data_IF_974293138767
#
_entry.id   IF_974293138767
#
_cell.length_a   1.000
_cell.length_b   1.000
_cell.length_c   1.000
_cell.angle_alpha   90.00
_cell.angle_beta   90.00
_cell.angle_gamma   90.00
#
_symmetry.space_group_name_H-M   'P 1'
#
loop_
_entity.id
_entity.type
_entity.pdbx_description
1 polymer ?
#
# COMPACT_ATOMS: atom_id res chain seq x y z
N UNK A 1 -24.04 23.28 4.69
CA UNK A 1 -22.93 22.62 4.16
C UNK A 1 -22.82 22.27 2.90
N UNK A 2 -21.67 22.47 2.65
CA UNK A 2 -21.26 21.88 1.06
C UNK A 2 -21.29 21.11 0.52
N UNK A 3 -21.57 20.63 -0.67
CA UNK A 3 -22.54 19.05 -1.34
C UNK A 3 -20.83 18.80 -1.55
N UNK A 4 -21.19 17.16 -1.88
CA UNK A 4 -19.47 16.59 -2.67
C UNK A 4 -19.52 16.86 -3.23
N UNK A 5 -20.13 17.31 -4.87
CA UNK A 5 -19.80 17.42 -6.09
C UNK A 5 -19.29 19.22 -6.17
N UNK A 6 -19.91 19.67 -5.28
CA UNK A 6 -19.35 21.21 -4.89
C UNK A 6 -17.99 21.33 -4.76
N UNK A 7 -17.50 20.26 -3.70
CA UNK A 7 -16.22 20.02 -2.95
C UNK A 7 -15.82 19.53 -3.73
N UNK A 8 -15.86 18.55 -4.98
CA UNK A 8 -14.98 17.69 -5.85
C UNK A 8 -14.57 18.77 -7.11
N UNK A 9 -15.55 19.82 -6.98
CA UNK A 9 -15.55 20.83 -8.04
C UNK A 9 -14.41 22.07 -7.41
N UNK A 10 -14.40 22.23 -6.55
CA UNK A 10 -13.45 23.19 -5.76
C UNK A 10 -12.13 22.30 -5.78
N UNK A 11 -12.02 21.19 -5.80
CA UNK A 11 -10.77 20.00 -5.37
C UNK A 11 -10.18 20.42 -6.65
N UNK A 12 -10.65 20.08 -8.05
CA UNK A 12 -10.31 19.75 -9.25
C UNK A 12 -9.81 21.53 -10.01
N UNK A 13 -9.84 22.64 -8.96
CA UNK A 13 -9.45 24.09 -8.89
C UNK A 13 -8.10 24.04 -7.90
N UNK A 14 -8.06 23.17 -6.98
CA UNK A 14 -6.75 22.95 -6.13
C UNK A 14 -5.85 22.52 -7.25
N UNK A 15 -4.30 22.81 -6.69
CA UNK A 15 -3.20 22.08 -7.24
C UNK A 15 -2.65 20.99 -6.82
N UNK A 16 -3.22 21.29 -5.41
CA UNK A 16 -3.04 19.37 -4.28
C UNK A 16 -3.64 19.57 -3.47
N UNK A 17 -3.50 18.78 -2.32
CA UNK A 17 -4.68 18.45 -1.54
C UNK A 17 -3.47 17.65 -0.46
N UNK A 18 -3.28 18.05 1.06
CA UNK A 18 -2.76 17.43 1.88
C UNK A 18 -3.53 17.76 3.50
N UNK A 19 -2.91 16.49 4.63
CA UNK A 19 -3.77 17.04 5.02
C UNK A 19 -2.20 17.24 6.37
N UNK A 20 -1.15 17.84 5.74
CA UNK A 20 -0.02 17.96 6.54
C UNK A 20 0.14 19.40 6.22
N UNK A 21 0.05 20.41 7.48
CA UNK A 21 0.08 22.04 7.58
C UNK A 21 1.81 22.00 6.73
N UNK A 22 2.56 21.45 7.39
CA UNK A 22 3.99 21.68 6.90
C UNK A 22 4.43 21.76 4.99
N UNK A 23 3.34 20.85 4.43
CA UNK A 23 3.50 20.92 3.07
C UNK A 23 2.27 21.57 2.44
N UNK A 24 2.06 22.95 2.65
CA UNK A 24 1.26 23.27 2.30
C UNK A 24 1.78 24.23 1.12
N UNK A 25 1.36 24.70 0.04
CA UNK A 25 2.10 24.91 -1.21
C UNK A 25 0.80 26.18 -1.63
N UNK A 26 1.00 27.03 -2.45
CA UNK A 26 -0.05 27.78 -3.23
C UNK A 26 -0.89 27.10 -3.78
N UNK A 27 -2.30 27.26 -3.51
CA UNK A 27 -3.24 26.15 -4.24
C UNK A 27 -4.11 25.06 -3.49
N UNK A 28 -2.97 24.76 -2.78
CA UNK A 28 -3.35 23.19 -1.78
C UNK A 28 -4.57 23.47 -1.22
N UNK A 29 -5.57 22.52 -0.98
CA UNK A 29 -6.35 22.13 -0.38
C UNK A 29 -6.16 21.14 0.85
N UNK A 30 -6.18 22.10 2.33
CA UNK A 30 -5.91 21.24 3.41
C UNK A 30 -6.88 20.92 3.84
N UNK A 31 -6.99 19.45 4.80
CA UNK A 31 -7.80 18.99 5.16
C UNK A 31 -7.31 18.75 6.98
N UNK A 32 -7.73 19.81 7.70
CA UNK A 32 -7.49 20.00 9.27
C UNK A 32 -7.61 18.54 10.25
N UNK A 33 -7.49 17.71 9.89
CA UNK A 33 -7.77 16.20 10.67
C UNK A 33 -6.71 16.48 12.19
N UNK A 34 -7.75 16.05 13.05
CA UNK A 34 -7.41 15.48 14.41
C UNK A 34 -6.74 13.91 14.64
N UNK A 35 -5.95 13.97 15.27
CA UNK A 35 -5.22 13.20 16.20
C UNK A 35 -5.03 13.11 17.61
N UNK A 36 -4.28 12.05 17.96
CA UNK A 36 -4.26 11.91 19.59
C UNK A 36 -3.51 12.86 20.75
N UNK A 37 -2.55 13.73 19.75
CA UNK A 37 -1.54 14.63 20.14
C UNK A 37 -2.11 16.18 19.61
N UNK A 38 -2.72 16.18 18.69
CA UNK A 38 -3.18 17.36 17.97
C UNK A 38 -4.01 17.84 16.97
N UNK A 39 -4.83 19.22 17.22
CA UNK A 39 -5.94 19.10 16.40
C UNK A 39 -5.51 19.86 15.40
N UNK A 40 -5.79 19.43 13.64
CA UNK A 40 -5.18 19.87 12.47
C UNK A 40 -6.32 21.41 12.95
N UNK A 41 -7.02 21.47 12.96
CA UNK A 41 -8.03 23.22 12.83
C UNK A 41 -7.27 24.26 14.07
N UNK A 42 -6.13 23.80 14.50
CA UNK A 42 -5.92 24.96 15.15
C UNK A 42 -4.58 25.47 13.54
N UNK A 43 -4.16 24.97 13.09
CA UNK A 43 -3.40 25.39 11.53
C UNK A 43 -4.42 25.61 10.44
N UNK A 44 -5.63 25.91 10.54
CA UNK A 44 -6.05 25.96 9.34
C UNK A 44 -5.90 27.72 9.01
N UNK A 45 -5.48 28.18 9.66
CA UNK A 45 -5.55 30.03 9.32
C UNK A 45 -4.53 30.22 8.82
N UNK A 46 -3.18 29.34 9.12
CA UNK A 46 -1.86 29.37 8.88
C UNK A 46 -1.58 28.79 7.67
N UNK A 47 -2.20 27.81 7.61
CA UNK A 47 -2.22 27.07 6.28
C UNK A 47 -3.10 27.90 5.03
N UNK A 48 -4.00 28.71 5.32
CA UNK A 48 -4.59 29.72 4.92
C UNK A 48 -3.57 30.99 4.18
N UNK A 49 -3.09 31.39 5.17
CA UNK A 49 -2.25 32.03 5.32
C UNK A 49 -0.27 31.82 4.54
N UNK A 50 -0.46 30.82 4.28
CA UNK A 50 0.64 30.00 3.50
C UNK A 50 0.55 30.11 2.07
N UNK A 51 -0.89 30.13 1.45
CA UNK A 51 -1.37 30.27 0.40
C UNK A 51 -2.49 29.06 -0.10
N UNK A 52 -2.67 28.21 0.79
CA UNK A 52 -3.97 27.23 0.82
C UNK A 52 -4.99 27.60 0.14
N UNK A 53 -5.71 27.40 -0.76
CA UNK A 53 -6.82 27.84 -1.44
C UNK A 53 -8.05 27.98 -0.63
N UNK A 54 -8.30 26.11 0.08
CA UNK A 54 -9.40 26.34 1.47
C UNK A 54 -8.71 25.25 2.28
N UNK A 55 -9.08 25.21 3.53
CA UNK A 55 -9.28 24.51 4.57
C UNK A 55 -10.40 23.85 4.78
N UNK A 56 -10.51 22.57 5.01
CA UNK A 56 -11.88 21.81 5.43
C UNK A 56 -11.61 22.18 7.04
N UNK A 57 -12.45 22.03 7.29
CA UNK A 57 -12.73 22.13 8.83
C UNK A 57 -13.68 21.60 9.78
N UNK A 58 -13.62 21.31 10.99
CA UNK A 58 -15.23 20.38 11.50
C UNK A 58 -15.14 21.38 12.57
N UNK A 59 -14.60 22.79 12.95
CA UNK A 59 -14.75 23.38 14.29
C UNK A 59 -15.09 24.53 13.99
N UNK A 60 -16.65 24.85 14.31
CA UNK A 60 -17.52 26.30 13.83
C UNK A 60 -16.74 27.40 13.92
N UNK A 61 -16.08 27.42 14.71
CA UNK A 61 -15.48 29.02 15.03
C UNK A 61 -14.81 29.52 14.17
N UNK A 62 -14.13 28.65 13.10
CA UNK A 62 -13.34 28.66 12.26
C UNK A 62 -14.47 29.10 10.84
N UNK A 63 -15.11 29.03 10.84
CA UNK A 63 -16.55 29.41 9.48
C UNK A 63 -16.36 30.99 9.55
N UNK A 64 -16.60 31.56 10.89
CA UNK A 64 -16.78 32.88 11.08
C UNK A 64 -15.41 34.02 10.75
N UNK A 65 -13.99 33.20 11.02
CA UNK A 65 -12.87 33.47 10.66
C UNK A 65 -12.04 33.47 9.46
N UNK A 66 -13.48 33.02 7.95
CA UNK A 66 -12.52 32.99 6.89
C UNK A 66 -11.84 34.32 6.49
N UNK A 67 -10.91 34.47 6.09
CA UNK A 67 -10.03 35.74 5.22
C UNK A 67 -11.20 36.49 3.84
N UNK A 68 -11.17 37.52 4.11
CA UNK A 68 -12.19 38.25 2.40
C UNK A 68 -11.48 37.43 1.13
N UNK A 69 -12.19 38.62 0.51
CA UNK A 69 -12.16 38.12 -1.42
C UNK A 69 -10.79 38.29 -1.17
N UNK A 70 -9.84 37.10 -2.72
CA UNK A 70 -8.81 36.85 -2.61
C UNK A 70 -8.04 36.26 -1.72
N UNK A 71 -8.26 35.94 -0.51
CA UNK A 71 -7.47 34.80 0.50
C UNK A 71 -8.48 33.92 0.07
N UNK A 72 -7.74 32.31 1.00
CA UNK A 72 -8.47 30.76 0.83
C UNK A 72 -9.38 31.27 2.00
N UNK A 73 -10.23 30.51 1.85
CA UNK A 73 -11.55 30.33 2.90
C UNK A 73 -11.43 28.66 3.65
N UNK A 74 -11.88 29.02 4.75
CA UNK A 74 -12.40 27.60 5.90
C UNK A 74 -13.67 27.02 4.99
N UNK A 75 -13.71 25.89 4.95
CA UNK A 75 -14.83 25.09 4.73
C UNK A 75 -15.58 24.32 5.80
N UNK A 76 -16.38 25.05 6.59
CA UNK A 76 -17.04 23.72 7.61
C UNK A 76 -17.80 22.83 7.33
N UNK A 77 -17.59 21.50 7.94
CA UNK A 77 -17.93 20.24 7.32
C UNK A 77 -18.77 19.45 8.74
N UNK A 78 -19.21 18.47 8.72
CA UNK A 78 -19.32 17.63 9.91
C UNK A 78 -18.46 16.80 10.97
N UNK A 79 -17.25 16.21 9.35
CA UNK A 79 -16.33 15.39 9.95
C UNK A 79 -15.56 15.50 8.86
N UNK A 80 -13.99 16.06 9.00
CA UNK A 80 -13.10 16.46 8.50
C UNK A 80 -12.48 15.03 7.57
N UNK A 81 -12.30 13.60 8.59
CA UNK A 81 -11.84 12.60 8.00
C UNK A 81 -13.00 12.08 7.39
N UNK A 82 -14.18 11.95 7.76
CA UNK A 82 -15.22 11.05 6.88
C UNK A 82 -15.68 12.21 5.37
N UNK A 83 -15.42 13.79 5.50
CA UNK A 83 -15.26 14.22 4.19
C UNK A 83 -14.24 13.95 3.19
N UNK A 84 -12.76 13.35 3.90
CA UNK A 84 -11.91 12.84 3.00
C UNK A 84 -12.04 11.87 2.47
N UNK A 85 -12.69 10.92 2.97
CA UNK A 85 -12.68 9.49 2.83
C UNK A 85 -13.70 9.50 1.42
N UNK A 86 -14.70 10.37 1.39
CA UNK A 86 -16.74 10.56 0.79
C UNK A 86 -15.86 11.55 -0.54
N UNK A 87 -14.70 12.44 -0.04
CA UNK A 87 -14.42 12.44 -1.87
C UNK A 87 -13.36 12.13 -2.16
N UNK A 88 -12.70 10.95 -1.88
CA UNK A 88 -11.36 10.14 -2.21
C UNK A 88 -12.58 9.32 -2.87
N UNK A 89 -13.40 8.40 -2.02
CA UNK A 89 -14.09 7.45 -2.87
C UNK A 89 -14.92 8.38 -3.99
N UNK A 90 -15.38 9.02 -4.11
CA UNK A 90 -15.84 10.31 -5.41
C UNK A 90 -14.92 10.21 -6.79
N UNK A 91 -13.87 10.50 -6.13
CA UNK A 91 -12.48 11.34 -7.38
C UNK A 91 -12.53 9.45 -7.60
N UNK A 92 -12.54 8.51 -7.05
CA UNK A 92 -11.98 6.98 -7.24
C UNK A 92 -12.92 6.58 -8.32
N UNK A 93 -14.25 6.67 -7.91
CA UNK A 93 -15.60 6.06 -9.26
C UNK A 93 -15.43 7.27 -10.46
N UNK A 94 -14.68 8.44 -10.64
CA UNK A 94 -14.66 8.70 -12.13
C UNK A 94 -13.72 8.32 -12.96
N UNK A 95 -12.90 6.75 -12.36
CA UNK A 95 -11.78 6.26 -13.00
C UNK A 95 -12.04 5.24 -13.41
N UNK A 96 -12.47 4.89 -14.53
CA UNK A 96 -12.58 3.00 -14.64
C UNK A 96 -11.30 2.12 -14.91
N UNK A 97 -10.11 2.39 -14.27
CA UNK A 97 -9.01 1.32 -13.99
C UNK A 97 -8.75 0.47 -13.33
N UNK A 98 -8.39 -0.30 -13.40
CA UNK A 98 -7.94 -1.72 -12.40
C UNK A 98 -7.09 -0.92 -11.17
N UNK A 99 -8.04 -1.24 -9.93
CA UNK A 99 -7.29 -1.15 -8.68
C UNK A 99 -6.89 -2.58 -7.84
N UNK A 100 -5.52 -2.92 -8.01
CA UNK A 100 -4.76 -4.21 -7.17
C UNK A 100 -4.75 -3.09 -5.60
N UNK A 101 -5.66 -3.91 -4.67
CA UNK A 101 -5.63 -3.93 -3.34
C UNK A 101 -4.07 -5.21 -2.54
N UNK A 102 -3.51 -4.90 -1.82
CA UNK A 102 -2.66 -5.59 -1.08
C UNK A 102 -3.04 -5.62 0.15
N UNK A 103 -3.22 -6.73 1.33
CA UNK A 103 -3.09 -6.95 2.41
C UNK A 103 -2.82 -7.66 2.97
N UNK A 104 -2.25 -8.56 4.42
CA UNK A 104 -1.29 -9.66 4.76
C UNK A 104 -0.49 -9.06 6.18
N UNK A 105 -0.08 -9.84 6.29
CA UNK A 105 0.46 -9.64 8.01
C UNK A 105 1.96 -9.14 7.37
N UNK A 106 2.85 -9.70 6.72
CA UNK A 106 3.99 -9.17 6.65
C UNK A 106 4.13 -9.14 4.76
N UNK A 107 5.30 -8.78 4.36
CA UNK A 107 5.85 -8.19 2.43
C UNK A 107 5.29 -7.84 2.33
N UNK A 108 4.17 -6.78 2.51
CA UNK A 108 2.93 -6.06 1.95
C UNK A 108 3.99 -4.71 1.18
N UNK A 109 4.49 -4.24 1.68
CA UNK A 109 5.19 -2.81 1.38
C UNK A 109 6.06 -3.57 0.05
N UNK A 110 6.93 -4.52 0.50
CA UNK A 110 7.84 -5.15 -0.45
C UNK A 110 6.85 -5.58 -1.71
N UNK A 111 6.14 -6.40 -1.80
CA UNK A 111 5.23 -6.69 -2.63
C UNK A 111 4.58 -5.99 -3.84
N UNK A 112 4.49 -4.72 -3.12
CA UNK A 112 3.25 -3.23 -3.59
C UNK A 112 4.42 -2.80 -4.39
N UNK A 113 5.62 -2.63 -3.76
CA UNK A 113 6.85 -1.93 -4.72
C UNK A 113 7.48 -2.90 -5.85
N UNK A 114 7.45 -4.34 -5.95
CA UNK A 114 7.63 -5.19 -6.89
C UNK A 114 6.63 -5.32 -7.68
N UNK A 115 4.83 -5.21 -7.47
CA UNK A 115 4.01 -5.24 -8.53
C UNK A 115 4.13 -4.04 -8.95
N UNK A 116 4.77 -2.61 -8.64
CA UNK A 116 4.64 -1.19 -9.15
C UNK A 116 6.15 -1.26 -9.68
N UNK A 117 6.74 -1.57 -9.96
CA UNK A 117 7.96 -1.93 -10.69
C UNK A 117 7.89 -2.76 -11.88
N UNK A 118 6.67 -3.73 -11.66
CA UNK A 118 7.01 -4.66 -12.82
C UNK A 118 5.60 -4.24 -13.83
N UNK A 119 4.60 -3.57 -13.00
CA UNK A 119 3.84 -3.22 -13.80
C UNK A 119 3.91 -1.74 -14.58
N UNK A 120 4.53 -0.84 -14.32
CA UNK A 120 5.11 0.71 -14.75
C UNK A 120 6.12 0.52 -15.82
N UNK A 121 6.76 -1.45 -16.30
CA UNK A 121 7.18 -1.34 -17.67
C UNK A 121 6.25 -1.35 -18.66
N UNK A 122 4.98 -1.33 -18.25
CA UNK A 122 3.88 -1.41 -19.52
C UNK A 122 3.03 -0.14 -19.47
N UNK A 123 2.71 0.20 -17.97
CA UNK A 123 1.21 1.10 -17.34
C UNK A 123 1.98 2.27 -16.56
N UNK A 124 1.13 3.34 -16.70
CA UNK A 124 1.31 4.22 -15.84
C UNK A 124 0.81 4.07 -14.50
N UNK A 125 1.80 3.68 -13.76
CA UNK A 125 0.72 3.23 -12.21
C UNK A 125 0.89 4.73 -11.40
N UNK A 126 -0.40 4.57 -10.19
CA UNK A 126 0.03 4.93 -8.69
C UNK A 126 -0.07 3.66 -7.74
N UNK A 127 0.59 4.21 -7.22
CA UNK A 127 1.31 3.32 -5.87
C UNK A 127 1.29 3.62 -4.36
N UNK A 128 0.62 3.15 -3.69
CA UNK A 128 0.82 3.54 -2.09
C UNK A 128 2.23 4.38 -1.51
N UNK A 129 2.49 5.45 -0.93
CA UNK A 129 3.60 5.84 -0.56
C UNK A 129 3.66 5.64 0.42
N UNK A 130 5.06 5.10 0.76
CA UNK A 130 5.48 4.50 2.20
C UNK A 130 4.47 3.68 3.01
N UNK A 131 4.02 4.25 4.57
CA UNK A 131 2.64 3.38 5.03
C UNK A 131 1.65 3.93 5.29
N UNK A 132 1.19 4.81 4.11
CA UNK A 132 -0.39 5.04 3.94
C UNK A 132 -1.39 4.30 3.38
N UNK A 133 -1.15 3.22 4.53
CA UNK A 133 -2.42 2.19 3.65
C UNK A 133 -3.74 1.62 5.14
N UNK A 134 -3.98 2.94 5.87
CA UNK A 134 -4.85 3.03 6.53
C UNK A 134 -6.05 3.75 6.51
N UNK A 135 -6.81 4.21 7.03
CA UNK A 135 -7.83 5.05 6.88
C UNK A 135 -7.96 6.35 6.59
N UNK A 136 -6.69 6.89 6.60
CA UNK A 136 -6.21 8.11 6.00
C UNK A 136 -5.43 8.08 4.75
N UNK A 137 -4.59 7.04 4.76
CA UNK A 137 -3.58 7.14 3.87
C UNK A 137 -4.16 6.46 2.47
N UNK A 138 -4.95 5.43 2.30
CA UNK A 138 -5.76 4.98 1.31
C UNK A 138 -6.72 6.01 0.46
N UNK A 139 -7.29 6.96 1.51
CA UNK A 139 -8.09 8.23 1.14
C UNK A 139 -6.64 9.31 0.05
N UNK A 140 -5.86 9.17 0.69
CA UNK A 140 -4.52 10.29 0.14
C UNK A 140 -4.36 9.46 -1.41
N UNK A 141 -4.22 8.10 -1.17
CA UNK A 141 -3.55 7.57 -2.17
C UNK A 141 -4.67 7.29 -3.17
N UNK A 142 -6.02 7.58 -3.16
CA UNK A 142 -6.65 7.40 -4.57
C UNK A 142 -6.70 8.75 -4.88
N UNK A 143 -6.59 10.01 -3.63
CA UNK A 143 -6.57 11.25 -4.56
C UNK A 143 -5.30 11.15 -5.34
N UNK A 144 -4.12 10.87 -5.92
CA UNK A 144 -3.34 10.75 -6.97
C UNK A 144 -3.58 10.34 -7.84
N UNK A 145 -5.03 9.70 -8.62
CA UNK A 145 -5.62 8.95 -9.25
C UNK A 145 -5.84 10.11 -10.33
N UNK A 146 -5.58 10.00 -11.66
CA UNK A 146 -5.37 11.03 -12.71
C UNK A 146 -6.00 10.62 -14.15
N UNK A 147 -6.22 11.33 -14.93
CA UNK A 147 -6.57 10.83 -16.22
C UNK A 147 -5.07 10.37 -17.06
N UNK A 148 -4.22 10.57 -16.62
CA UNK A 148 -2.87 9.42 -17.06
C UNK A 148 -2.82 7.71 -16.21
N UNK A 149 -3.29 7.63 -15.08
CA UNK A 149 -3.63 6.34 -14.05
C UNK A 149 -4.21 5.41 -15.27
N UNK A 150 -3.21 4.55 -15.57
CA UNK A 150 -3.93 3.07 -16.02
C UNK A 150 -4.54 2.31 -14.89
N UNK A 151 -3.26 1.73 -13.67
CA UNK A 151 -3.49 0.90 -12.81
C UNK A 151 -3.16 2.00 -11.21
N UNK A 152 -3.97 1.52 -10.73
CA UNK A 152 -3.60 1.74 -8.84
C UNK A 152 -3.61 0.56 -8.17
N UNK A 153 -2.82 1.01 -7.06
CA UNK A 153 -2.04 -0.15 -6.46
C UNK A 153 -2.21 0.17 -4.64
N UNK A 154 -3.14 -0.29 -4.06
CA UNK A 154 -3.48 -0.04 -2.89
C UNK A 154 -3.05 -0.62 -1.80
N UNK A 155 -1.77 -0.52 -0.98
CA UNK A 155 -2.01 -1.24 0.38
C UNK A 155 -2.86 -0.75 1.09
N UNK A 156 -2.81 -2.05 2.16
CA UNK A 156 -4.32 -2.23 2.72
C UNK A 156 -3.87 -2.43 3.86
N UNK A 157 -3.15 -2.04 5.04
CA UNK A 157 -2.89 -1.82 6.56
C UNK A 157 -4.21 -2.27 7.60
N UNK A 158 -4.43 -3.20 8.18
CA UNK A 158 -5.49 -3.44 9.56
C UNK A 158 -4.90 -3.45 11.07
N UNK A 159 -5.00 -2.70 11.80
CA UNK A 159 -5.17 -3.43 13.35
C UNK A 159 -6.54 -3.84 14.09
N UNK A 160 -7.57 -4.31 13.51
CA UNK A 160 -8.70 -4.59 14.23
C UNK A 160 -9.91 -5.04 12.57
N UNK A 161 -10.70 -5.92 13.15
CA UNK A 161 -11.81 -6.02 12.45
C UNK A 161 -12.54 -5.11 12.03
N UNK A 162 -12.71 -5.57 10.49
CA UNK A 162 -13.76 -4.32 9.48
C UNK A 162 -12.95 -3.52 9.25
N UNK A 163 -11.51 -3.04 9.26
CA UNK A 163 -10.36 -2.05 8.93
C UNK A 163 -10.54 -2.66 7.22
N UNK A 164 -10.11 -3.74 7.43
CA UNK A 164 -10.17 -4.06 5.40
C UNK A 164 -11.04 -4.04 5.14
N UNK A 165 -12.84 -4.15 5.35
CA UNK A 165 -14.26 -3.93 4.94
C UNK A 165 -13.76 -2.48 4.14
N UNK A 166 -13.64 -1.09 5.49
CA UNK A 166 -13.77 -0.18 5.08
C UNK A 166 -13.23 0.21 4.16
N UNK A 167 -11.87 -0.07 3.84
CA UNK A 167 -11.16 0.12 2.99
C UNK A 167 -11.20 -0.14 1.77
N UNK A 168 -11.87 -0.95 1.49
CA UNK A 168 -12.39 -1.99 0.13
C UNK A 168 -13.29 -1.20 -0.13
N UNK A 169 -14.34 -0.64 -0.01
CA UNK A 169 -15.25 0.15 0.18
C UNK A 169 -14.80 1.71 0.10
N UNK A 170 -13.75 1.79 -0.27
CA UNK A 170 -12.94 3.50 -0.34
C UNK A 170 -12.57 3.31 -1.82
N UNK A 171 -11.58 2.16 -1.78
CA UNK A 171 -11.14 1.94 -3.30
C UNK A 171 -11.29 1.16 -4.20
N UNK A 172 -12.72 0.52 -4.46
CA UNK A 172 -13.17 -0.42 -5.02
C UNK A 172 -12.24 -1.26 -5.87
N UNK A 173 -11.56 -2.17 -5.12
CA UNK A 173 -10.61 -2.75 -6.05
C UNK A 173 -10.96 -3.61 -6.93
N UNK A 174 -10.63 -4.14 -8.12
CA UNK A 174 -10.87 -4.72 -9.21
C UNK A 174 -10.40 -6.44 -8.54
N UNK A 175 -9.06 -6.27 -8.06
CA UNK A 175 -8.24 -7.83 -7.81
C UNK A 175 -7.46 -7.08 -6.46
N UNK A 176 -6.96 -8.16 -5.97
CA UNK A 176 -6.05 -8.13 -4.64
C UNK A 176 -5.18 -9.14 -4.26
N UNK A 177 -4.75 -9.40 -3.12
CA UNK A 177 -3.61 -10.44 -2.88
C UNK A 177 -3.40 -9.99 -1.42
N UNK A 178 -3.96 -11.07 -0.44
CA UNK A 178 -3.20 -11.10 0.90
C UNK A 178 -1.95 -12.24 0.92
N UNK A 179 -0.78 -11.53 1.08
CA UNK A 179 0.32 -11.76 1.05
C UNK A 179 0.65 -13.02 2.02
N UNK A 180 0.47 -13.22 3.45
CA UNK A 180 0.45 -14.11 4.04
C UNK A 180 -0.53 -13.84 5.48
N UNK A 181 -1.00 -15.06 6.00
CA UNK A 181 -1.49 -14.72 7.52
C UNK A 181 -0.13 -14.88 8.62
N UNK A 182 -0.24 -13.75 9.79
CA UNK A 182 0.93 -14.53 10.85
C UNK A 182 0.11 -14.00 12.39
N UNK A 183 0.64 -13.83 13.11
CA UNK A 183 0.58 -13.48 14.77
C UNK A 183 0.84 -12.02 14.58
N UNK A 184 0.50 -10.94 14.31
CA UNK A 184 0.37 -9.71 14.53
C UNK A 184 -0.81 -9.05 15.13
N UNK A 185 -0.58 -8.01 16.06
CA UNK A 185 -1.47 -7.29 16.30
C UNK A 185 -2.70 -8.23 17.00
N UNK A 186 -2.35 -8.84 17.84
CA UNK A 186 -3.20 -10.35 18.28
C UNK A 186 -4.14 -9.53 19.40
N UNK A 187 -3.93 -8.36 20.20
CA UNK A 187 -4.60 -7.67 20.64
C UNK A 187 -5.94 -7.15 19.97
N UNK A 188 -5.30 -6.43 18.60
CA UNK A 188 -6.59 -5.71 18.18
C UNK A 188 -7.69 -6.57 17.86
N UNK A 189 -7.25 -8.16 16.83
CA UNK A 189 -7.48 -9.09 16.20
C UNK A 189 -8.44 -10.62 17.41
N UNK A 190 -7.51 -10.21 18.43
CA UNK A 190 -8.61 -10.88 19.43
C UNK A 190 -7.80 -12.47 19.24
N UNK A 191 -7.18 -13.05 17.84
CA UNK A 191 -6.86 -14.27 17.78
C UNK A 191 -6.43 -14.66 16.48
N UNK A 192 -5.78 -15.46 15.85
CA UNK A 192 -4.92 -15.75 15.06
C UNK A 192 -5.63 -15.44 13.59
N UNK A 193 -7.09 -16.32 13.98
CA UNK A 193 -7.98 -16.42 13.08
C UNK A 193 -9.38 -15.34 13.32
N UNK A 194 -8.98 -14.20 14.28
CA UNK A 194 -9.45 -12.86 14.24
C UNK A 194 -8.65 -12.19 12.64
N UNK A 195 -7.45 -12.57 12.49
CA UNK A 195 -6.65 -11.86 11.55
C UNK A 195 -6.67 -12.58 9.72
N UNK A 196 -6.92 -13.85 9.87
CA UNK A 196 -7.70 -14.47 8.79
C UNK A 196 -8.80 -13.97 9.02
N UNK A 197 -9.73 -13.70 9.56
CA UNK A 197 -11.08 -13.02 8.66
C UNK A 197 -10.98 -12.02 8.50
N UNK A 198 -10.25 -11.09 9.31
CA UNK A 198 -10.07 -9.25 8.96
C UNK A 198 -9.10 -9.50 7.35
N UNK A 199 -8.64 -9.76 7.21
CA UNK A 199 -7.66 -9.95 6.20
C UNK A 199 -8.51 -10.42 4.74
N UNK A 200 -9.08 -11.61 4.90
CA UNK A 200 -10.56 -12.02 4.16
C UNK A 200 -11.43 -11.25 3.85
N UNK A 201 -11.69 -10.14 4.58
CA UNK A 201 -12.49 -9.17 3.93
C UNK A 201 -12.59 -8.43 2.85
N UNK A 202 -10.69 -8.82 2.22
CA UNK A 202 -10.86 -8.29 0.67
C UNK A 202 -11.53 -9.39 -0.05
N UNK A 203 -10.89 -10.65 0.33
CA UNK A 203 -11.79 -12.05 -0.70
C UNK A 203 -12.90 -11.75 -0.27
N UNK A 204 -13.69 -11.06 0.58
CA UNK A 204 -15.16 -11.46 0.42
C UNK A 204 -15.71 -10.06 -0.43
N UNK A 205 -15.00 -8.95 -0.42
CA UNK A 205 -15.27 -8.12 -1.08
C UNK A 205 -15.14 -8.33 -2.74
N UNK A 206 -13.95 -8.94 -2.87
CA UNK A 206 -13.61 -9.42 -4.68
C UNK A 206 -14.79 -10.65 -5.07
N UNK A 207 -14.90 -11.42 -3.89
CA UNK A 207 -16.20 -11.98 -4.43
C UNK A 207 -16.92 -11.48 -5.11
N UNK A 208 -18.03 -10.78 -4.23
CA UNK A 208 -18.98 -9.89 -4.70
C UNK A 208 -19.00 -9.10 -5.76
N UNK A 209 -17.88 -8.99 -5.99
CA UNK A 209 -17.94 -8.20 -7.45
C UNK A 209 -17.02 -9.03 -8.38
N UNK A 210 -16.95 -10.33 -8.69
CA UNK A 210 -16.20 -11.27 -9.68
C UNK A 210 -14.91 -10.99 -9.71
N UNK A 211 -14.16 -9.80 -9.08
CA UNK A 211 -12.58 -9.55 -8.80
C UNK A 211 -11.55 -10.47 -8.48
N UNK A 212 -10.26 -10.63 -9.09
CA UNK A 212 -9.69 -11.68 -9.54
C UNK A 212 -8.84 -11.76 -7.66
N UNK A 213 -8.28 -12.71 -7.14
CA UNK A 213 -7.69 -13.07 -6.29
C UNK A 213 -6.98 -13.81 -6.42
N UNK A 214 -4.89 -13.29 -6.55
CA UNK A 214 -4.00 -13.76 -5.94
C UNK A 214 -4.07 -14.26 -4.81
N UNK A 215 -2.66 -15.73 -5.03
CA UNK A 215 -2.65 -16.62 -3.72
C UNK A 215 -1.49 -17.14 -3.89
N UNK A 216 -0.82 -17.64 -3.00
CA UNK A 216 0.72 -18.39 -2.75
C UNK A 216 -0.41 -20.05 -2.21
N UNK A 217 -0.55 -20.69 -3.75
CA UNK A 217 -1.08 -21.84 -3.31
C UNK A 217 -0.11 -23.16 -2.52
N UNK A 218 0.71 -22.83 -2.09
CA UNK A 218 1.56 -23.51 -1.12
C UNK A 218 1.25 -23.10 0.51
N UNK A 219 0.79 -21.93 0.75
CA UNK A 219 0.16 -21.23 2.51
C UNK A 219 -1.23 -22.29 2.25
N UNK A 220 -1.12 -22.82 3.25
CA UNK A 220 -2.52 -23.75 3.93
C UNK A 220 -3.43 -23.13 4.28
N UNK A 221 -2.81 -22.00 5.36
CA UNK A 221 -3.53 -20.97 5.61
C UNK A 221 -4.79 -20.01 4.48
N UNK A 222 -4.09 -19.91 3.57
CA UNK A 222 -4.77 -18.74 2.07
C UNK A 222 -5.44 -19.82 1.84
N UNK A 223 -5.07 -21.03 1.51
CA UNK A 223 -6.47 -22.19 0.88
C UNK A 223 -7.26 -22.58 1.67
N UNK A 224 -7.11 -22.21 2.63
CA UNK A 224 -8.15 -22.12 3.86
C UNK A 224 -8.96 -21.46 3.69
N UNK A 225 -8.70 -20.21 3.62
CA UNK A 225 -9.81 -18.91 3.91
C UNK A 225 -10.02 -18.28 2.38
N UNK A 226 -9.94 -19.59 1.30
CA UNK A 226 -10.69 -19.43 -0.26
C UNK A 226 -11.37 -20.48 -0.03
N UNK A 227 -11.18 -21.55 0.82
CA UNK A 227 -12.38 -23.01 0.66
C UNK A 227 -13.54 -22.41 1.40
N UNK A 228 -13.55 -21.73 2.06
CA UNK A 228 -14.50 -21.18 2.94
C UNK A 228 -15.65 -19.73 2.48
N UNK A 229 -14.80 -19.84 0.86
CA UNK A 229 -15.32 -18.66 -0.29
C UNK A 229 -15.48 -18.90 -1.44
N UNK A 230 -16.51 -19.79 -1.59
CA UNK A 230 -16.58 -20.57 -3.10
C UNK A 230 -16.79 -19.96 -3.97
N UNK A 231 -16.77 -19.99 -5.34
CA UNK A 231 -17.24 -19.24 -6.70
C UNK A 231 -16.22 -17.98 -6.91
N UNK A 232 -15.31 -17.58 -5.78
CA UNK A 232 -13.99 -16.45 -5.90
C UNK A 232 -13.25 -16.86 -7.36
N UNK A 233 -12.92 -15.67 -8.47
CA UNK A 233 -11.99 -16.52 -9.30
C UNK A 233 -10.51 -16.17 -8.73
N UNK A 234 -9.80 -16.85 -8.73
CA UNK A 234 -8.16 -17.07 -7.94
C UNK A 234 -7.23 -17.14 -9.36
N UNK A 235 -6.31 -16.21 -9.15
CA UNK A 235 -4.79 -16.35 -9.86
C UNK A 235 -3.95 -17.37 -9.05
N UNK A 236 -3.32 -18.48 -9.48
CA UNK A 236 -2.05 -18.97 -8.10
C UNK A 236 -1.05 -18.65 -8.79
N UNK A 237 -0.21 -18.82 -7.49
CA UNK A 237 1.15 -18.48 -7.65
C UNK A 237 1.86 -19.26 -6.48
N UNK A 238 3.07 -19.73 -7.18
CA UNK A 238 4.36 -20.56 -6.13
C UNK A 238 4.90 -21.28 -6.27
N UNK A 239 6.03 -21.86 -5.57
CA UNK A 239 7.89 -22.43 -5.93
C UNK A 239 7.52 -23.37 -7.25
N UNK A 240 6.31 -24.16 -6.90
CA UNK A 240 5.84 -25.35 -7.72
C UNK A 240 5.26 -25.13 -9.13
N UNK A 241 4.55 -23.98 -8.97
CA UNK A 241 4.18 -23.26 -10.31
C UNK A 241 5.40 -22.23 -11.44
N UNK A 242 6.07 -22.18 -10.71
CA UNK A 242 7.05 -21.37 -11.59
C UNK A 242 8.23 -22.04 -11.77
N UNK A 243 8.80 -23.23 -11.01
CA UNK A 243 9.56 -24.24 -11.09
C UNK A 243 10.89 -23.65 -10.51
N UNK A 244 11.02 -23.00 -9.27
CA UNK A 244 11.85 -22.08 -8.73
C UNK A 244 12.68 -23.06 -8.38
N UNK A 245 14.09 -22.57 -8.30
CA UNK A 245 15.19 -23.06 -7.20
C UNK A 245 15.58 -21.73 -6.64
N UNK A 246 16.54 -22.04 -5.54
CA UNK A 246 17.06 -20.90 -4.85
C UNK A 246 18.41 -20.97 -6.06
N UNK A 247 18.99 -20.35 -6.72
CA UNK A 247 20.71 -20.40 -6.80
C UNK A 247 21.43 -19.45 -5.73
N UNK A 248 22.59 -19.99 -5.30
CA UNK A 248 23.62 -19.60 -4.59
C UNK A 248 24.33 -18.32 -5.69
N UNK A 249 24.27 -17.07 -5.49
CA UNK A 249 25.14 -16.10 -6.09
C UNK A 249 26.77 -16.15 -5.61
N UNK A 250 27.59 -15.36 -6.03
CA UNK A 250 28.83 -16.09 -5.59
C UNK A 250 28.82 -16.54 -3.70
N UNK A 251 29.84 -17.08 -3.45
CA UNK A 251 29.95 -17.08 -2.03
C UNK A 251 29.46 -16.39 -0.84
N UNK A 252 30.13 -15.32 -1.37
CA UNK A 252 29.91 -14.17 -0.41
C UNK A 252 28.24 -13.39 -0.54
N UNK A 253 27.15 -13.05 -1.55
CA UNK A 253 26.41 -12.60 -1.71
C UNK A 253 25.34 -12.70 -0.96
N UNK A 254 24.87 -11.91 -0.40
CA UNK A 254 23.62 -11.55 0.80
C UNK A 254 22.46 -11.38 0.03
N UNK A 255 22.35 -11.75 -1.85
CA UNK A 255 21.39 -11.19 -2.27
C UNK A 255 20.37 -12.44 -2.28
N UNK A 256 19.25 -12.01 -2.34
CA UNK A 256 18.29 -13.57 -3.44
C UNK A 256 18.45 -13.61 -5.13
N UNK A 257 18.80 -14.70 -5.35
CA UNK A 257 18.85 -15.30 -6.78
C UNK A 257 18.06 -16.76 -7.01
N UNK A 258 17.20 -16.32 -8.02
CA UNK A 258 16.17 -17.24 -8.07
C UNK A 258 16.23 -17.68 -9.76
N UNK A 259 16.25 -18.87 -9.69
CA UNK A 259 15.78 -19.27 -11.03
C UNK A 259 14.21 -19.53 -11.19
N UNK A 260 13.50 -19.05 -12.25
CA UNK A 260 12.12 -19.18 -12.77
C UNK A 260 12.12 -19.87 -13.61
N UNK A 261 11.54 -20.99 -13.81
CA UNK A 261 11.78 -21.55 -15.49
C UNK A 261 13.32 -21.67 -15.96
N UNK A 262 13.24 -21.56 -16.90
CA UNK A 262 15.09 -21.34 -16.90
C UNK A 262 15.70 -19.80 -17.39
N UNK A 263 15.24 -19.02 -16.87
CA UNK A 263 15.45 -17.52 -16.52
C UNK A 263 16.00 -17.04 -14.68
N UNK A 264 17.40 -16.79 -14.96
CA UNK A 264 17.69 -16.45 -13.65
C UNK A 264 17.47 -15.17 -13.34
N UNK A 265 17.02 -14.81 -12.30
CA UNK A 265 16.23 -13.18 -11.87
C UNK A 265 17.26 -12.99 -10.54
N UNK A 266 18.44 -12.20 -10.89
CA UNK A 266 19.25 -11.81 -9.44
C UNK A 266 18.80 -10.03 -8.92
N UNK A 267 18.24 -10.84 -7.72
CA UNK A 267 17.32 -9.53 -6.94
C UNK A 267 18.64 -8.54 -6.07
N UNK A 268 18.20 -7.30 -5.80
CA UNK A 268 18.47 -6.62 -4.75
C UNK A 268 17.55 -7.35 -3.10
N UNK A 269 17.49 -7.85 -2.93
CA UNK A 269 16.46 -8.60 -1.71
C UNK A 269 17.26 -9.12 -1.03
N UNK A 270 16.94 -9.04 0.59
CA UNK A 270 18.06 -10.21 1.17
C UNK A 270 17.11 -10.98 1.78
N UNK A 271 17.52 -12.40 1.85
CA UNK A 271 16.37 -13.13 2.24
C UNK A 271 14.74 -14.23 1.31
N UNK A 272 15.18 -15.69 2.06
CA UNK A 272 14.69 -16.35 1.12
C UNK A 272 12.96 -16.51 1.44
N UNK A 273 12.47 -15.31 2.42
CA UNK A 273 10.94 -14.84 2.74
C UNK A 273 10.83 -13.69 1.43
N UNK A 274 11.32 -13.49 0.67
CA UNK A 274 11.42 -12.40 -0.32
C UNK A 274 10.76 -13.54 -1.56
N UNK A 275 11.16 -14.53 -1.52
CA UNK A 275 10.55 -15.64 -2.85
C UNK A 275 8.99 -15.23 -2.97
N UNK A 276 8.20 -15.46 -2.16
CA UNK A 276 7.22 -15.49 -2.45
C UNK A 276 6.12 -13.37 -2.87
N UNK A 277 7.29 -12.97 -2.16
CA UNK A 277 7.05 -11.47 -3.04
C UNK A 277 7.25 -11.16 -4.41
N UNK A 278 8.54 -11.82 -4.46
CA UNK A 278 8.79 -12.15 -5.99
C UNK A 278 7.94 -12.22 -6.79
N UNK A 279 7.24 -13.87 -6.18
CA UNK A 279 6.90 -14.37 -7.36
C UNK A 279 5.12 -14.05 -7.35
N UNK A 280 4.75 -13.18 -6.44
CA UNK A 280 3.27 -12.39 -6.39
C UNK A 280 3.83 -11.44 -7.63
N UNK A 281 5.16 -10.73 -7.61
CA UNK A 281 4.92 -9.64 -8.90
C UNK A 281 5.03 -10.49 -10.28
N UNK A 282 5.48 -11.41 -10.31
CA UNK A 282 5.69 -12.32 -11.00
C UNK A 282 3.88 -12.67 -12.05
N UNK A 283 3.16 -13.22 -10.92
CA UNK A 283 2.52 -13.42 -11.29
C UNK A 283 1.01 -12.40 -11.92
N UNK A 284 0.82 -11.07 -10.82
CA UNK A 284 0.27 -10.18 -11.23
C UNK A 284 1.02 -9.28 -12.72
N UNK A 285 2.30 -9.52 -13.43
CA UNK A 285 3.01 -9.10 -14.15
C UNK A 285 2.46 -9.69 -15.61
N UNK A 286 2.46 -11.23 -14.97
CA UNK A 286 1.84 -12.14 -16.34
C UNK A 286 0.14 -11.75 -16.32
N UNK A 287 -0.69 -11.77 -15.61
CA UNK A 287 -2.02 -11.41 -15.56
C UNK A 287 -2.33 -10.31 -15.89
N UNK A 288 -1.38 -9.04 -15.89
CA UNK A 288 -1.32 -8.00 -16.66
C UNK A 288 -0.49 -8.08 -17.95
N UNK A 289 -0.16 -8.99 -18.38
CA UNK A 289 0.21 -8.86 -19.79
C UNK A 289 1.69 -8.12 -19.76
N UNK A 290 2.77 -8.01 -18.67
CA UNK A 290 3.69 -7.68 -19.01
C UNK A 290 4.82 -8.49 -19.46
N UNK A 291 5.19 -8.48 -20.34
CA UNK A 291 6.19 -9.04 -20.88
C UNK A 291 7.35 -10.14 -19.76
N UNK A 292 7.49 -11.29 -19.75
CA UNK A 292 8.46 -11.70 -18.91
C UNK A 292 9.80 -11.26 -18.63
N UNK A 293 10.11 -11.26 -19.86
CA UNK A 293 11.45 -10.24 -19.75
C UNK A 293 11.86 -8.84 -18.76
N UNK A 294 10.87 -8.25 -18.88
CA UNK A 294 10.66 -7.06 -18.55
C UNK A 294 9.70 -6.65 -17.08
N UNK A 295 9.60 -7.97 -17.26
CA UNK A 295 9.12 -8.52 -15.56
C UNK A 295 10.40 -8.79 -14.68
N UNK A 296 11.15 -9.75 -15.13
CA UNK A 296 12.77 -9.85 -14.66
C UNK A 296 13.64 -9.04 -14.56
N UNK A 297 13.67 -7.69 -15.56
CA UNK A 297 14.59 -6.86 -15.05
C UNK A 297 13.99 -5.86 -14.35
N UNK A 298 12.56 -5.52 -14.29
CA UNK A 298 12.10 -4.92 -13.12
C UNK A 298 12.13 -5.30 -12.09
N UNK A 299 12.60 -6.85 -11.60
CA UNK A 299 13.33 -6.90 -10.41
C UNK A 299 14.07 -6.89 -9.76
N UNK A 300 15.05 -7.34 -11.41
CA UNK A 300 16.85 -7.17 -10.65
C UNK A 300 17.05 -6.00 -10.87
N UNK A 301 16.00 -4.55 -10.79
CA UNK A 301 16.82 -3.11 -10.66
C UNK A 301 15.79 -2.89 -9.58
N UNK A 302 14.68 -3.60 -8.88
CA UNK A 302 14.23 -2.92 -7.32
C UNK A 302 15.24 -3.40 -6.43
N UNK A 303 15.52 -2.07 -5.89
CA UNK A 303 16.12 -1.79 -4.68
C UNK A 303 15.37 -1.53 -3.28
N UNK A 304 15.22 -2.19 -2.38
CA UNK A 304 14.96 -1.70 -1.04
C UNK A 304 15.26 -0.07 -0.74
N UNK A 305 13.96 0.65 -0.12
CA UNK A 305 14.81 2.58 0.39
C UNK A 305 13.88 2.31 1.40
N UNK A 306 13.05 1.66 2.27
CA UNK A 306 12.25 1.57 3.17
C UNK A 306 12.66 1.27 4.50
N UNK A 307 13.93 1.22 4.72
CA UNK A 307 14.52 0.26 6.01
C UNK A 307 13.89 -1.05 6.32
N UNK A 308 13.44 -1.76 5.11
CA UNK A 308 12.88 -3.03 4.89
C UNK A 308 14.15 -4.04 4.22
N UNK A 309 14.77 -4.51 5.47
CA UNK A 309 15.57 -5.74 4.84
C UNK A 309 16.85 -4.85 4.21
N UNK A 310 17.03 -3.45 4.03
CA UNK A 310 17.84 -3.01 3.31
C UNK A 310 19.25 -3.03 3.24
N UNK A 311 20.19 -3.40 2.43
CA UNK A 311 21.49 -3.33 2.76
C UNK A 311 22.55 -1.96 2.68
N UNK A 312 23.04 -1.56 3.73
CA UNK A 312 23.98 -0.07 3.26
C UNK A 312 25.30 -0.42 3.93
N UNK A 313 26.25 -0.25 2.54
CA UNK A 313 27.71 -0.38 2.93
C UNK A 313 27.72 0.94 3.35
N UNK A 314 28.81 1.31 5.20
CA UNK A 314 29.46 1.97 5.23
C UNK A 314 31.08 1.85 5.15
N UNK A 315 32.10 2.62 5.79
CA UNK A 315 33.23 2.65 5.16
C UNK A 315 34.44 1.63 6.24
N UNK A 316 32.93 1.07 7.51
CA UNK A 316 33.82 0.36 8.65
C UNK A 316 32.82 -1.35 8.77
N UNK A 317 31.62 -0.94 7.90
CA UNK A 317 30.49 -2.08 8.28
C UNK A 317 29.37 -2.52 7.08
N UNK A 318 29.24 -3.19 6.86
CA UNK A 318 27.62 -3.50 6.18
C UNK A 318 26.38 -3.96 7.09
N UNK A 319 25.77 -3.30 6.95
CA UNK A 319 24.74 -2.68 7.40
C UNK A 319 23.01 -3.45 7.20
N UNK A 320 22.44 -4.37 7.66
CA UNK A 320 21.18 -5.10 7.13
C UNK A 320 20.17 -3.97 8.36
N UNK A 321 19.52 -3.23 7.44
CA UNK A 321 18.83 -2.35 7.85
C UNK A 321 17.35 -2.89 7.93
N UNK A 322 16.97 -3.57 9.01
CA UNK A 322 15.31 -3.68 9.07
C UNK A 322 14.76 -3.10 10.65
N UNK A 323 14.18 -2.02 10.64
CA UNK A 323 13.83 -1.36 11.48
C UNK A 323 12.59 -0.52 11.23
N UNK A 324 11.67 -0.79 10.26
CA UNK A 324 10.52 -0.44 9.91
C UNK A 324 9.13 -1.07 10.88
N UNK A 325 9.49 -2.23 11.47
CA UNK A 325 8.17 -2.95 12.11
C UNK A 325 9.29 -4.29 12.78
N UNK A 326 8.27 -4.42 14.02
CA UNK A 326 8.85 -5.48 14.44
C UNK A 326 7.56 -6.68 14.49
N UNK A 327 7.71 -7.86 14.63
CA UNK A 327 6.84 -9.11 15.03
C UNK A 327 7.50 -10.12 15.29
N UNK A 328 7.01 -11.04 15.88
CA UNK A 328 7.65 -12.93 16.06
C UNK A 328 8.07 -13.39 15.05
N UNK A 329 6.99 -13.08 13.63
CA UNK A 329 7.38 -13.60 12.56
C UNK A 329 8.40 -12.96 11.94
N UNK A 330 7.93 -12.05 11.94
CA UNK A 330 9.01 -11.11 11.30
C UNK A 330 10.72 -11.24 11.08
N UNK A 331 10.74 -10.54 12.92
CA UNK A 331 11.96 -10.79 13.30
C UNK A 331 12.85 -12.26 13.24
N UNK A 332 12.42 -13.39 13.26
CA UNK A 332 12.46 -14.59 13.04
C UNK A 332 12.95 -14.94 12.22
N UNK A 333 11.87 -14.36 10.75
CA UNK A 333 12.25 -14.60 9.95
C UNK A 333 14.47 -13.56 9.47
N UNK A 334 13.91 -12.38 10.04
CA UNK A 334 15.10 -11.55 9.32
C UNK A 334 16.29 -12.56 10.34
N UNK A 335 16.44 -12.97 11.70
CA UNK A 335 17.25 -13.07 12.36
C UNK A 335 18.03 -14.44 11.85
N UNK A 336 16.65 -15.62 11.31
CA UNK A 336 17.35 -16.57 11.02
C UNK A 336 18.09 -16.78 9.70
N UNK A 337 18.13 -15.41 8.68
CA UNK A 337 18.39 -15.11 7.36
C UNK A 337 19.70 -14.48 7.72
N UNK A 338 19.98 -13.75 8.76
CA UNK A 338 21.19 -13.15 9.15
C UNK A 338 21.88 -14.35 9.32
N UNK A 339 21.80 -15.29 10.37
CA UNK A 339 22.90 -16.34 10.64
C UNK A 339 23.12 -17.28 9.56
N UNK A 340 22.44 -17.24 8.30
CA UNK A 340 22.78 -18.13 7.18
C UNK A 340 23.68 -17.04 6.14
N UNK A 341 24.18 -15.56 6.77
CA UNK A 341 24.93 -14.88 5.88
C UNK A 341 26.48 -15.40 5.92
N UNK A 342 27.47 -15.54 5.29
CA UNK A 342 29.05 -15.20 5.16
C UNK A 342 29.37 -14.30 6.21
N UNK A 343 29.69 -14.41 7.10
CA UNK A 343 30.26 -13.57 8.14
C UNK A 343 31.79 -13.29 7.73
N UNK A 344 32.36 -12.74 7.22
CA UNK A 344 33.79 -12.24 7.49
C UNK A 344 33.89 -12.44 8.96
N UNK A 345 34.99 -12.40 9.57
CA UNK A 345 35.57 -12.41 10.97
C UNK A 345 36.41 -11.63 10.72
#
# INVERSE_FOLDING_TARGET
MITLDELYKLYKKCGSLTTDSRKITPGTMFFALKGDRFDGNDFALEALAQGAKCAIVDRATLDAASPGAGKGSCILVESVLTTLQKLAHYHRTHFNIPVMAITGTNGKTTTKELIDAVLSQKYRTIATEGNLNNHIGVPLTLMNINEKTEIAIVEMGASAPGEIASLVKLAEPTCGIVTNVGKAHLLGFGSFEGVKRTKGELYDYLRQIGGTIFYNEESEDLKGMLASRPGVVTCKYGTTRYEVSLIGRDEDSPYLSLKVHDRIIDTNLIGTYNVDNVLAAIAIGEYFEVPFGDTCKAIENYSPSNHRSQMLQTPYNTLIFDAYNANPTSMRASLDNFLQLPLEN
#
